data_IF_290837598019
#
_entry.id   IF_290837598019
#
_cell.length_a   1.000
_cell.length_b   1.000
_cell.length_c   1.000
_cell.angle_alpha   90.00
_cell.angle_beta   90.00
_cell.angle_gamma   90.00
#
_symmetry.space_group_name_H-M   'P 1'
#
loop_
_entity.id
_entity.type
_entity.pdbx_description
1 polymer ?
#
# COMPACT_ATOMS: atom_id res chain seq x y z
N UNK A 1 -17.98 -17.26 -54.46
CA UNK A 1 -17.22 -18.40 -53.69
C UNK A 1 -15.97 -17.19 -53.67
N UNK A 2 -15.71 -17.20 -52.32
CA UNK A 2 -14.25 -16.08 -51.69
C UNK A 2 -13.23 -17.30 -50.99
N UNK A 3 -12.45 -16.98 -51.60
CA UNK A 3 -10.81 -17.75 -52.10
C UNK A 3 -10.24 -17.51 -50.56
N UNK A 4 -10.38 -18.26 -49.48
CA UNK A 4 -9.13 -18.53 -48.06
C UNK A 4 -8.18 -18.66 -47.99
N UNK A 5 -7.22 -18.61 -49.02
CA UNK A 5 -5.99 -19.06 -49.17
C UNK A 5 -5.00 -18.19 -49.06
N UNK A 6 -5.29 -17.45 -47.80
CA UNK A 6 -4.24 -16.08 -47.44
C UNK A 6 -3.90 -15.92 -46.44
N UNK A 7 -4.76 -16.80 -45.40
CA UNK A 7 -4.40 -16.17 -43.79
C UNK A 7 -3.21 -17.42 -43.17
N UNK A 8 -2.15 -16.89 -43.27
CA UNK A 8 -0.86 -17.37 -42.93
C UNK A 8 -1.09 -17.45 -41.06
N UNK A 9 -1.76 -18.99 -40.76
CA UNK A 9 -1.71 -19.60 -39.51
C UNK A 9 -0.09 -18.99 -39.01
N UNK A 10 0.84 -19.54 -39.20
CA UNK A 10 1.95 -19.60 -38.45
C UNK A 10 2.61 -18.03 -38.05
N UNK A 11 1.74 -17.18 -39.35
CA UNK A 11 2.28 -16.00 -38.33
C UNK A 11 1.33 -15.07 -37.55
N UNK A 12 0.14 -15.34 -37.58
CA UNK A 12 -0.58 -15.29 -36.14
C UNK A 12 -0.21 -16.25 -34.72
N UNK A 13 0.22 -17.09 -35.17
CA UNK A 13 1.07 -17.92 -34.15
C UNK A 13 2.33 -17.84 -33.38
N UNK A 14 3.48 -17.03 -34.60
CA UNK A 14 4.09 -16.45 -34.56
C UNK A 14 4.71 -15.58 -33.32
N UNK A 15 3.42 -14.52 -33.11
CA UNK A 15 3.27 -13.51 -31.80
C UNK A 15 2.96 -13.94 -31.25
N UNK A 16 2.43 -15.30 -30.55
CA UNK A 16 2.20 -15.67 -29.34
C UNK A 16 4.00 -15.92 -28.86
N UNK A 17 4.74 -15.53 -29.17
CA UNK A 17 6.20 -15.39 -28.57
C UNK A 17 6.20 -15.03 -27.08
N UNK A 18 6.17 -15.45 -26.11
CA UNK A 18 6.65 -15.22 -25.15
C UNK A 18 6.10 -14.42 -24.02
N UNK A 19 4.80 -13.50 -24.29
CA UNK A 19 4.55 -12.37 -23.26
C UNK A 19 4.89 -13.06 -21.88
N UNK A 20 5.71 -11.91 -21.58
CA UNK A 20 5.83 -12.65 -19.95
C UNK A 20 5.12 -12.48 -18.77
N UNK A 21 5.06 -13.56 -18.19
CA UNK A 21 3.90 -14.26 -17.45
C UNK A 21 4.19 -12.88 -16.42
N UNK A 22 2.66 -12.68 -16.12
CA UNK A 22 2.47 -11.25 -14.93
C UNK A 22 2.20 -12.25 -13.57
N UNK A 23 2.59 -11.25 -12.39
CA UNK A 23 2.19 -12.08 -11.63
C UNK A 23 0.64 -11.22 -11.44
N UNK A 24 -0.02 -12.48 -11.33
CA UNK A 24 -1.88 -12.28 -10.60
C UNK A 24 -1.95 -11.45 -9.61
N UNK A 25 -1.08 -11.15 -8.63
CA UNK A 25 -1.11 -10.65 -6.97
C UNK A 25 -0.64 -8.97 -7.61
N UNK A 26 0.99 -8.93 -7.98
CA UNK A 26 1.20 -7.14 -8.10
C UNK A 26 1.10 -6.43 -9.66
N UNK A 27 1.02 -7.39 -10.80
CA UNK A 27 1.27 -7.28 -12.21
C UNK A 27 2.60 -7.31 -12.49
N UNK A 28 3.37 -7.16 -11.88
CA UNK A 28 4.62 -6.89 -12.42
C UNK A 28 5.01 -8.06 -13.24
N UNK A 29 6.01 -8.20 -14.32
CA UNK A 29 6.42 -9.41 -15.03
C UNK A 29 7.11 -9.97 -14.34
N UNK A 30 7.35 -11.23 -14.01
CA UNK A 30 7.74 -12.67 -13.82
C UNK A 30 8.97 -13.27 -14.53
N UNK A 31 10.45 -12.64 -14.17
CA UNK A 31 11.22 -12.35 -15.34
C UNK A 31 12.22 -13.52 -14.65
N UNK A 32 12.26 -14.41 -13.62
CA UNK A 32 12.60 -15.82 -13.09
C UNK A 32 11.97 -16.26 -11.97
N UNK A 33 11.72 -17.12 -11.92
CA UNK A 33 10.87 -18.21 -10.63
C UNK A 33 9.40 -17.91 -10.26
N UNK A 34 8.62 -18.38 -9.36
CA UNK A 34 7.34 -18.13 -9.17
C UNK A 34 6.79 -19.27 -8.30
N UNK A 35 5.73 -18.81 -7.98
CA UNK A 35 4.79 -19.82 -7.34
C UNK A 35 3.52 -19.72 -7.63
N UNK A 36 3.02 -20.91 -8.00
CA UNK A 36 2.03 -21.17 -8.45
C UNK A 36 0.92 -21.69 -7.15
N UNK A 37 0.07 -20.88 -7.07
CA UNK A 37 -1.58 -21.67 -5.87
C UNK A 37 -2.82 -20.92 -6.56
N UNK A 38 -3.84 -21.95 -6.60
CA UNK A 38 -5.20 -21.82 -6.71
C UNK A 38 -5.68 -21.73 -8.27
N UNK A 39 -4.51 -21.96 -9.71
CA UNK A 39 -4.12 -21.62 -10.84
C UNK A 39 -3.97 -19.91 -11.09
N UNK A 40 -3.74 -19.12 -10.16
CA UNK A 40 -2.87 -18.13 -10.02
C UNK A 40 -1.46 -18.13 -10.18
N UNK A 41 -0.88 -17.15 -10.43
CA UNK A 41 0.81 -17.29 -10.77
C UNK A 41 1.53 -15.91 -9.85
N UNK A 42 2.23 -16.08 -9.10
CA UNK A 42 2.81 -15.07 -8.29
C UNK A 42 4.17 -15.24 -8.60
N UNK A 43 5.02 -14.45 -8.41
CA UNK A 43 6.52 -13.64 -8.35
C UNK A 43 7.07 -14.12 -7.41
N UNK A 44 6.50 -14.43 -6.04
CA UNK A 44 6.91 -15.01 -5.14
C UNK A 44 6.18 -15.50 -3.78
N UNK A 45 6.73 -16.09 -2.50
CA UNK A 45 5.50 -16.51 -1.54
C UNK A 45 4.90 -15.34 -1.14
N UNK A 46 5.54 -14.06 -0.77
CA UNK A 46 4.56 -13.11 -0.30
C UNK A 46 3.38 -12.59 -0.92
N UNK A 47 3.73 -12.77 -2.16
CA UNK A 47 2.58 -12.35 -3.60
C UNK A 47 1.84 -13.30 -3.40
N UNK A 48 2.34 -14.70 -3.22
CA UNK A 48 1.26 -16.10 -2.89
C UNK A 48 0.38 -15.72 -1.84
N UNK A 49 0.82 -15.56 -0.45
CA UNK A 49 0.10 -15.22 0.63
C UNK A 49 -0.78 -13.99 0.49
N UNK A 50 -0.33 -12.86 -0.27
CA UNK A 50 -1.47 -11.78 -0.44
C UNK A 50 -2.31 -11.63 -1.40
N UNK A 51 -1.52 -12.14 -2.41
CA UNK A 51 -2.48 -12.02 -3.49
C UNK A 51 -3.76 -12.48 -4.21
N UNK A 52 -4.57 -13.80 -3.27
CA UNK A 52 -5.45 -13.86 -3.43
C UNK A 52 -6.97 -12.62 -3.16
N UNK A 53 -6.40 -11.87 -1.58
CA UNK A 53 -7.01 -10.87 -1.28
C UNK A 53 -7.20 -9.78 -2.20
N UNK A 54 -5.90 -9.44 -2.97
CA UNK A 54 -5.42 -8.75 -4.04
C UNK A 54 -6.46 -8.79 -5.36
N UNK A 55 -6.23 -9.72 -5.65
CA UNK A 55 -7.63 -10.49 -6.98
C UNK A 55 -8.82 -10.01 -6.36
N UNK A 56 -9.20 -10.50 -5.49
CA UNK A 56 -10.93 -10.43 -4.83
C UNK A 56 -11.62 -9.35 -4.59
N UNK A 57 -9.97 -8.02 -4.15
CA UNK A 57 -10.41 -6.70 -4.24
C UNK A 57 -10.99 -6.24 -5.40
N UNK A 58 -10.60 -6.84 -6.18
CA UNK A 58 -10.78 -6.16 -7.51
C UNK A 58 -12.38 -6.44 -8.15
N UNK A 59 -13.01 -7.43 -7.62
CA UNK A 59 -14.28 -7.70 -8.08
C UNK A 59 -15.28 -6.96 -6.93
N UNK A 60 -14.68 -5.76 -6.22
CA UNK A 60 -15.81 -5.04 -5.28
C UNK A 60 -15.99 -3.43 -6.25
N UNK A 61 -17.40 -3.97 -6.09
CA UNK A 61 -18.07 -2.79 -6.98
C UNK A 61 -17.75 -1.29 -6.33
N UNK A 62 -17.42 -0.45 -7.34
CA UNK A 62 -16.73 1.10 -6.93
C UNK A 62 -18.10 1.40 -6.14
N UNK A 63 -19.05 1.41 -6.47
CA UNK A 63 -20.27 2.59 -5.78
C UNK A 63 -20.34 1.91 -3.94
N UNK A 64 -20.43 0.73 -4.22
CA UNK A 64 -19.78 0.02 -2.39
C UNK A 64 -18.68 0.50 -1.98
N UNK A 65 -17.79 0.40 -2.72
CA UNK A 65 -16.55 0.97 -1.93
C UNK A 65 -16.24 2.39 -1.83
N UNK A 66 -16.95 3.23 -2.58
CA UNK A 66 -17.31 4.32 -2.18
C UNK A 66 -17.86 5.05 -0.62
N UNK A 67 -19.12 4.30 -0.45
CA UNK A 67 -19.62 4.32 0.60
C UNK A 67 -19.22 3.83 1.38
N UNK A 68 -18.55 3.02 1.75
CA UNK A 68 -18.12 2.19 2.90
C UNK A 68 -16.58 3.73 3.21
N UNK A 69 -15.64 3.55 2.38
CA UNK A 69 -14.81 4.84 2.55
C UNK A 69 -15.06 5.81 2.49
N UNK A 70 -16.14 6.29 2.24
CA UNK A 70 -16.88 7.77 3.05
C UNK A 70 -17.30 7.25 5.03
N UNK A 71 -17.87 6.60 4.80
CA UNK A 71 -18.88 5.69 6.18
C UNK A 71 -17.05 5.57 6.92
N UNK A 72 -16.10 5.02 6.43
CA UNK A 72 -14.45 4.74 7.39
C UNK A 72 -14.45 6.11 8.01
N UNK A 73 -14.15 6.87 6.60
CA UNK A 73 -13.35 8.15 6.82
C UNK A 73 -14.21 9.43 8.25
N UNK A 74 -15.35 9.11 8.00
CA UNK A 74 -16.26 9.94 8.24
C UNK A 74 -16.22 9.68 9.66
N UNK A 75 -16.05 8.15 10.16
CA UNK A 75 -16.10 7.38 11.68
C UNK A 75 -15.39 8.33 12.46
N UNK A 76 -15.02 7.64 14.09
CA UNK A 76 -14.71 8.00 14.95
C UNK A 76 -13.10 6.96 14.95
N UNK A 77 -12.52 7.70 15.54
CA UNK A 77 -10.80 7.67 14.99
C UNK A 77 -10.65 6.28 16.13
N UNK A 78 -10.13 5.21 15.69
CA UNK A 78 -9.61 3.93 16.49
C UNK A 78 -8.54 4.13 17.97
N UNK A 79 -7.71 5.66 17.45
CA UNK A 79 -6.90 5.52 18.50
C UNK A 79 -7.17 6.41 19.50
N UNK A 80 -8.13 7.08 19.46
CA UNK A 80 -8.43 8.20 20.31
C UNK A 80 -10.37 8.34 20.22
N UNK A 81 -10.91 7.37 19.84
CA UNK A 81 -12.56 7.70 19.67
C UNK A 81 -12.81 8.98 19.98
N UNK A 82 -12.04 10.07 19.31
CA UNK A 82 -12.76 11.43 18.75
C UNK A 82 -13.55 10.90 17.45
N UNK A 83 -14.05 12.05 16.90
CA UNK A 83 -14.95 12.22 15.97
C UNK A 83 -13.68 12.28 14.56
N UNK A 84 -14.22 12.25 13.80
CA UNK A 84 -13.26 11.88 12.09
C UNK A 84 -13.33 13.46 11.61
N UNK A 85 -12.40 13.54 10.60
CA UNK A 85 -12.54 12.60 9.94
C UNK A 85 -10.92 12.01 9.71
N UNK A 86 -11.12 10.84 9.59
CA UNK A 86 -9.93 9.80 9.94
C UNK A 86 -9.21 9.30 8.38
N UNK A 87 -8.37 9.27 8.62
CA UNK A 87 -7.31 8.92 7.17
C UNK A 87 -5.74 8.39 7.51
N UNK A 88 -4.86 7.78 6.45
CA UNK A 88 -3.68 7.36 6.18
C UNK A 88 -2.74 8.12 6.21
N UNK A 89 -2.28 7.99 7.72
CA UNK A 89 -0.90 9.24 8.26
C UNK A 89 0.42 8.22 8.52
N UNK A 90 1.31 8.68 7.55
CA UNK A 90 2.43 8.41 7.53
C UNK A 90 3.62 9.16 8.84
N UNK A 91 3.96 8.15 9.78
CA UNK A 91 5.06 8.68 10.70
C UNK A 91 6.42 7.98 10.03
N UNK A 92 7.75 8.93 10.12
CA UNK A 92 8.90 8.20 9.52
C UNK A 92 10.10 8.48 10.77
N UNK A 93 10.63 7.20 11.52
CA UNK A 93 11.46 7.31 12.16
C UNK A 93 12.87 6.89 11.65
N UNK A 94 14.40 7.18 12.00
CA UNK A 94 15.26 7.45 11.37
C UNK A 94 16.08 7.15 13.71
N UNK A 95 16.91 5.91 13.32
CA UNK A 95 18.04 5.97 14.46
C UNK A 95 18.89 5.87 14.06
N UNK A 96 20.08 5.87 14.44
CA UNK A 96 21.84 5.59 13.95
C UNK A 96 22.20 5.28 15.14
N UNK A 97 23.70 4.47 14.86
CA UNK A 97 24.38 4.58 16.43
C UNK A 97 25.49 3.98 15.41
N UNK A 98 26.86 4.55 15.47
CA UNK A 98 28.16 4.49 14.88
C UNK A 98 28.32 4.20 12.89
N UNK A 99 27.91 2.93 13.14
CA UNK A 99 28.04 2.16 11.85
C UNK A 99 26.59 1.36 11.93
N UNK A 100 25.35 1.69 12.54
CA UNK A 100 24.57 1.15 11.79
C UNK A 100 23.18 2.33 11.83
N UNK A 101 22.36 1.78 10.54
CA UNK A 101 21.08 3.38 10.66
C UNK A 101 20.09 2.48 9.96
N UNK A 102 18.69 2.70 10.83
CA UNK A 102 17.74 2.02 10.95
C UNK A 102 16.62 2.76 10.11
N UNK A 103 15.79 2.87 9.29
CA UNK A 103 14.57 3.18 9.09
C UNK A 103 13.31 3.03 8.88
N UNK A 104 11.90 3.28 9.64
CA UNK A 104 11.05 2.68 9.46
C UNK A 104 10.01 4.04 9.21
N UNK A 105 9.08 3.83 8.18
CA UNK A 105 8.13 4.15 8.19
C UNK A 105 6.46 3.28 8.60
N UNK A 106 5.78 3.62 9.08
CA UNK A 106 4.44 3.25 9.96
C UNK A 106 3.31 3.84 9.59
N UNK A 107 2.40 3.24 8.34
CA UNK A 107 0.83 3.94 8.39
C UNK A 107 0.61 3.55 9.16
N UNK A 108 -0.31 4.53 9.24
CA UNK A 108 -1.61 4.69 10.66
C UNK A 108 -2.48 5.34 10.20
N UNK A 109 -4.19 4.35 10.19
CA UNK A 109 -4.93 4.84 9.87
C UNK A 109 -5.86 5.78 11.29
N UNK A 110 -5.77 7.11 11.27
CA UNK A 110 -6.27 7.75 12.44
C UNK A 110 -6.90 9.12 11.91
N UNK A 111 -7.49 9.94 13.23
CA UNK A 111 -7.56 11.31 12.78
C UNK A 111 -6.17 12.36 12.89
N UNK A 112 -6.58 13.47 12.46
CA UNK A 112 -5.72 14.11 12.28
C UNK A 112 -4.38 14.42 13.04
N UNK A 113 -5.12 14.80 14.44
CA UNK A 113 -4.42 15.15 15.88
C UNK A 113 -3.19 13.91 16.09
N UNK A 114 -4.12 12.84 16.27
CA UNK A 114 -3.56 11.71 16.13
C UNK A 114 -2.24 11.12 15.22
N UNK A 115 -2.46 11.39 14.41
CA UNK A 115 -1.39 12.13 13.04
C UNK A 115 -0.35 12.43 13.60
N UNK A 116 -0.59 13.78 13.65
CA UNK A 116 0.26 15.06 13.83
C UNK A 116 0.94 14.61 15.70
N UNK A 117 0.89 14.11 16.21
CA UNK A 117 1.46 13.93 17.39
C UNK A 117 2.30 12.10 17.51
N UNK A 118 2.04 11.19 16.39
CA UNK A 118 2.57 10.29 16.02
C UNK A 118 4.29 10.74 15.04
N UNK A 119 3.85 11.91 14.14
CA UNK A 119 4.60 12.34 13.64
C UNK A 119 5.58 13.65 14.45
N UNK A 120 5.48 14.15 14.98
CA UNK A 120 5.73 15.17 16.22
C UNK A 120 7.26 14.09 17.13
N UNK A 121 6.26 12.85 17.29
CA UNK A 121 7.22 12.12 18.34
C UNK A 121 7.93 11.29 17.47
N UNK A 122 7.71 10.88 15.93
CA UNK A 122 8.48 10.17 15.24
C UNK A 122 9.85 11.57 14.57
N UNK A 123 9.97 12.79 14.69
CA UNK A 123 10.44 13.84 14.12
C UNK A 123 11.56 14.02 15.39
N UNK A 124 10.95 13.91 17.06
CA UNK A 124 11.82 14.26 18.05
C UNK A 124 12.15 13.33 18.23
N UNK A 125 12.29 11.55 18.03
CA UNK A 125 12.75 10.48 18.26
C UNK A 125 14.11 10.51 17.05
N UNK A 126 13.71 10.97 15.80
CA UNK A 126 15.06 10.80 15.14
C UNK A 126 15.67 12.15 15.36
N UNK A 127 15.42 13.16 16.17
CA UNK A 127 16.17 14.34 15.72
C UNK A 127 17.25 14.34 17.41
N UNK A 128 16.68 13.43 17.93
CA UNK A 128 17.95 12.81 18.94
C UNK A 128 18.71 11.39 18.45
N UNK A 129 18.22 10.77 17.77
CA UNK A 129 18.50 9.33 17.98
C UNK A 129 19.53 8.89 16.46
N UNK A 130 19.05 9.88 15.61
CA UNK A 130 19.22 9.78 14.11
C UNK A 130 20.81 10.22 13.38
N UNK A 131 21.63 10.96 14.72
CA UNK A 131 22.92 11.59 14.40
C UNK A 131 24.06 10.94 14.56
N UNK A 132 23.90 9.99 15.29
CA UNK A 132 25.11 8.93 15.81
C UNK A 132 25.49 8.56 14.68
N UNK A 133 25.31 8.32 13.47
CA UNK A 133 25.73 7.11 12.60
C UNK A 133 26.56 8.20 11.06
N UNK A 134 27.97 8.40 10.86
CA UNK A 134 28.88 8.55 9.95
C UNK A 134 29.02 8.20 8.92
N UNK A 135 28.66 8.17 7.27
CA UNK A 135 28.20 9.44 7.34
C UNK A 135 26.55 9.19 7.10
N UNK A 136 25.67 8.35 7.00
CA UNK A 136 24.75 8.35 6.61
C UNK A 136 23.92 8.78 7.33
N UNK A 137 23.98 9.12 8.54
CA UNK A 137 22.91 9.13 10.02
C UNK A 137 23.11 10.73 9.53
N UNK A 138 23.86 11.70 9.45
CA UNK A 138 24.04 13.42 9.03
C UNK A 138 23.03 13.54 7.89
N UNK A 139 23.20 12.84 6.32
CA UNK A 139 22.47 12.77 5.28
C UNK A 139 20.81 12.60 5.32
N UNK A 140 20.24 10.79 6.08
CA UNK A 140 19.23 10.58 5.78
C UNK A 140 18.08 11.35 6.94
N UNK A 141 18.78 11.38 8.20
CA UNK A 141 18.04 12.04 8.95
C UNK A 141 17.35 13.38 9.19
N UNK A 142 18.08 14.88 7.97
CA UNK A 142 17.56 15.69 7.95
C UNK A 142 16.02 15.30 6.61
N UNK A 143 16.26 14.56 5.82
CA UNK A 143 15.30 13.80 5.34
C UNK A 143 14.00 13.30 6.00
N UNK A 144 14.22 12.55 6.71
CA UNK A 144 13.01 12.09 7.34
C UNK A 144 12.00 13.27 8.04
N UNK A 145 13.29 14.39 9.35
CA UNK A 145 12.55 15.38 9.53
C UNK A 145 11.79 15.94 9.10
N UNK A 146 12.54 16.17 7.01
CA UNK A 146 11.48 17.31 6.44
C UNK A 146 10.45 16.71 6.23
N UNK A 147 10.16 15.03 5.83
CA UNK A 147 9.30 14.41 5.52
C UNK A 147 8.06 14.33 6.16
N UNK A 148 8.55 14.79 7.84
CA UNK A 148 7.30 14.59 8.91
C UNK A 148 6.84 16.09 9.07
N UNK A 149 8.22 17.29 9.21
CA UNK A 149 7.33 18.32 9.28
C UNK A 149 6.16 18.75 7.92
N UNK A 150 6.60 18.36 6.79
CA UNK A 150 6.05 18.37 5.82
C UNK A 150 4.43 17.81 5.81
N UNK A 151 4.22 16.62 6.03
CA UNK A 151 3.20 16.07 6.79
C UNK A 151 2.64 16.89 7.86
N UNK A 152 3.35 17.44 8.33
CA UNK A 152 2.18 18.26 9.70
C UNK A 152 2.20 19.69 8.94
N UNK A 153 2.65 19.79 8.29
CA UNK A 153 2.21 22.01 7.80
C UNK A 153 1.90 21.21 6.70
N UNK A 154 1.76 20.49 5.56
CA UNK A 154 0.69 20.62 4.40
C UNK A 154 -0.38 19.86 4.94
N UNK A 155 -1.62 20.76 5.38
CA UNK A 155 -2.97 19.88 5.50
C UNK A 155 -3.17 19.29 4.57
N UNK A 156 -3.16 18.27 4.70
CA UNK A 156 -4.60 17.61 4.17
C UNK A 156 -5.75 17.76 3.72
N UNK A 157 -6.20 17.41 2.38
CA UNK A 157 -7.50 17.75 2.21
C UNK A 157 -8.60 17.14 2.73
N UNK A 158 -9.15 17.62 4.61
CA UNK A 158 -10.30 16.30 5.17
C UNK A 158 -11.61 16.44 4.73
N UNK A 159 -12.06 16.61 3.15
CA UNK A 159 -13.05 16.74 2.68
C UNK A 159 -13.38 15.59 1.67
N UNK A 160 -12.21 14.65 1.72
CA UNK A 160 -11.61 13.95 0.55
C UNK A 160 -10.91 13.13 1.23
N UNK A 161 -11.08 11.40 1.04
CA UNK A 161 -10.33 10.58 1.59
C UNK A 161 -9.57 9.70 0.60
N UNK A 162 -8.23 9.72 1.52
CA UNK A 162 -6.75 9.78 0.62
C UNK A 162 -6.84 7.95 0.00
N UNK A 163 -6.45 8.20 -1.10
CA UNK A 163 -6.41 6.68 -2.30
C UNK A 163 -5.16 5.98 -1.48
N UNK A 164 -4.49 6.16 -0.39
CA UNK A 164 -3.97 5.01 0.80
C UNK A 164 -5.49 4.68 1.69
N UNK A 165 -6.35 5.66 2.07
CA UNK A 165 -7.23 5.25 2.81
C UNK A 165 -8.50 4.10 1.83
N UNK A 166 -9.04 4.60 0.37
CA UNK A 166 -9.34 4.03 -0.65
C UNK A 166 -9.03 2.53 -0.36
N UNK A 167 -7.31 2.36 -0.65
CA UNK A 167 -6.92 1.58 -0.31
C UNK A 167 -7.09 -0.08 0.10
N UNK A 168 -6.47 0.70 1.79
CA UNK A 168 -6.70 -0.28 2.69
C UNK A 168 -8.16 -0.59 2.87
N UNK A 169 -9.45 0.10 2.63
CA UNK A 169 -10.90 0.26 2.79
C UNK A 169 -11.04 -1.02 1.92
N UNK A 170 -10.46 -1.03 0.88
CA UNK A 170 -10.34 -2.10 -0.65
C UNK A 170 -10.36 -3.26 -0.09
N UNK A 171 -9.34 -4.09 0.78
CA UNK A 171 -8.16 -5.10 1.02
C UNK A 171 -9.31 -5.13 2.10
N UNK A 172 -9.50 -4.42 3.14
CA UNK A 172 -10.61 -5.00 4.80
C UNK A 172 -11.79 -5.41 3.92
N UNK A 173 -12.55 -4.81 2.87
CA UNK A 173 -13.69 -5.48 2.30
C UNK A 173 -13.26 -6.51 2.03
N UNK A 174 -12.02 -6.80 1.01
CA UNK A 174 -11.96 -8.38 0.05
C UNK A 174 -11.76 -9.63 1.15
N UNK A 175 -10.64 -8.75 2.11
CA UNK A 175 -10.10 -9.79 3.12
C UNK A 175 -11.69 -10.37 4.29
N UNK A 176 -12.23 -9.41 4.38
CA UNK A 176 -14.17 -10.21 4.71
C UNK A 176 -15.00 -11.25 4.26
N UNK A 177 -14.33 -10.72 2.93
CA UNK A 177 -15.41 -11.64 1.70
C UNK A 177 -14.57 -12.95 2.40
N UNK A 178 -13.45 -13.15 2.06
CA UNK A 178 -12.87 -14.63 2.10
C UNK A 178 -12.55 -15.08 3.52
N UNK A 179 -13.35 -14.31 4.99
CA UNK A 179 -13.53 -14.75 6.21
C UNK A 179 -15.18 -14.87 6.55
N UNK A 180 -15.30 -16.06 5.94
CA UNK A 180 -16.97 -16.49 6.13
C UNK A 180 -17.00 -16.39 7.96
N UNK A 181 -17.68 -15.37 8.26
CA UNK A 181 -18.16 -15.70 9.97
C UNK A 181 -17.12 -15.26 11.33
N UNK A 182 -16.79 -13.48 11.43
CA UNK A 182 -16.67 -13.71 12.97
C UNK A 182 -17.68 -12.43 13.05
N UNK A 183 -18.85 -13.09 13.52
CA UNK A 183 -20.06 -12.28 14.04
C UNK A 183 -18.98 -11.64 15.38
N UNK A 184 -18.57 -10.35 15.56
CA UNK A 184 -18.38 -10.14 17.12
C UNK A 184 -20.07 -9.74 18.19
#
# INVERSE_FOLDING_TARGET
>A
MYNFAGLDWQRLSAEQGRAMAKCDGCGTFIVFGGVKSDGYRYCNNDCAQRGQVQLLSNAVPQELLDRYIHEVHQGDCPKCGGPGPIDVHMSHTCWSALVMTSMNSKPQVCCRSCGVKAQVGATCSSAVLGWWGFPWGLLFTPIQIVRNVKAIVVKPDHSRPSPQLAHLVKLDLASSAIRPGIKT
#
